data_IF_440466802958
#
_entry.id   IF_440466802958
#
_cell.length_a   1.000
_cell.length_b   1.000
_cell.length_c   1.000
_cell.angle_alpha   90.00
_cell.angle_beta   90.00
_cell.angle_gamma   90.00
#
_symmetry.space_group_name_H-M   'P 1'
#
loop_
_entity.id
_entity.type
_entity.pdbx_description
1 polymer ?
#
# COMPACT_ATOMS: atom_id res chain seq x y z
N UNK A 1 11.48 7.77 40.21
CA UNK A 1 11.25 7.90 38.66
C UNK A 1 11.79 6.87 37.63
N UNK A 2 11.69 6.85 36.37
CA UNK A 2 12.10 6.49 35.16
C UNK A 2 13.17 7.56 34.63
N UNK A 3 14.04 7.36 33.99
CA UNK A 3 15.50 8.15 33.65
C UNK A 3 14.54 9.24 32.43
N UNK A 4 13.98 7.69 31.31
CA UNK A 4 13.33 8.33 29.98
C UNK A 4 12.05 9.31 30.64
N UNK A 5 11.71 9.26 31.67
CA UNK A 5 10.07 10.02 31.24
C UNK A 5 10.69 11.06 31.88
N UNK A 6 11.77 11.72 32.49
CA UNK A 6 12.13 13.39 32.98
C UNK A 6 12.78 14.01 32.15
N UNK A 7 12.55 15.30 31.95
CA UNK A 7 12.71 16.17 31.64
C UNK A 7 14.57 16.66 31.70
N UNK A 8 14.88 16.64 30.70
CA UNK A 8 16.61 16.52 30.38
C UNK A 8 16.51 18.17 30.30
N UNK A 9 17.64 18.52 31.38
CA UNK A 9 18.01 20.01 32.02
C UNK A 9 18.58 21.13 30.78
N UNK A 10 19.03 20.28 29.76
CA UNK A 10 19.79 20.60 28.89
C UNK A 10 18.22 20.92 27.52
N UNK A 11 17.66 19.92 27.27
CA UNK A 11 16.72 20.28 26.28
C UNK A 11 14.96 20.50 26.45
N UNK A 12 14.71 20.72 28.08
CA UNK A 12 13.69 20.52 28.16
C UNK A 12 12.70 19.49 27.65
N UNK A 13 13.29 18.74 27.24
CA UNK A 13 12.62 17.61 26.37
C UNK A 13 12.80 16.08 27.52
N UNK A 14 11.72 15.37 27.34
CA UNK A 14 11.58 13.84 27.96
C UNK A 14 12.23 13.16 26.91
N UNK A 15 13.08 12.18 27.12
CA UNK A 15 14.20 11.33 26.44
C UNK A 15 13.30 10.33 25.79
N UNK A 16 12.14 9.93 26.15
CA UNK A 16 10.96 9.09 25.44
C UNK A 16 10.65 9.81 24.46
N UNK A 17 9.65 11.19 24.59
CA UNK A 17 9.51 11.95 23.23
C UNK A 17 10.22 12.32 22.77
N UNK A 18 11.13 12.54 22.71
CA UNK A 18 12.55 12.50 21.45
C UNK A 18 12.95 11.63 20.73
N UNK A 19 12.89 10.47 21.38
CA UNK A 19 12.91 9.21 20.54
C UNK A 19 11.22 8.75 20.03
N UNK A 20 10.59 8.48 20.55
CA UNK A 20 9.46 8.21 19.40
C UNK A 20 8.23 9.24 19.51
N UNK A 21 7.98 10.26 19.09
CA UNK A 21 7.38 11.40 19.18
C UNK A 21 6.11 11.69 19.51
N UNK A 22 5.52 10.75 20.36
CA UNK A 22 4.95 11.22 21.03
C UNK A 22 5.14 10.33 23.00
N UNK A 23 3.86 11.20 23.46
CA UNK A 23 3.60 12.00 25.40
C UNK A 23 3.41 10.52 25.55
N UNK A 24 3.91 9.58 26.50
CA UNK A 24 3.58 8.46 27.08
C UNK A 24 2.29 9.38 28.43
N UNK A 25 1.58 8.47 28.30
CA UNK A 25 0.61 8.69 29.95
C UNK A 25 0.46 7.97 30.55
N UNK A 26 1.27 8.34 32.04
CA UNK A 26 2.01 7.73 33.26
C UNK A 26 0.70 6.93 33.99
N UNK A 27 -0.58 8.02 33.82
CA UNK A 27 -1.75 7.36 35.17
C UNK A 27 -2.00 5.80 34.71
N UNK A 28 -1.80 5.38 33.75
CA UNK A 28 -1.53 3.90 33.30
C UNK A 28 -0.29 3.24 33.99
N UNK A 29 -0.38 2.45 34.94
CA UNK A 29 0.52 1.66 36.03
C UNK A 29 1.55 0.73 35.14
N UNK A 30 2.15 0.16 35.29
CA UNK A 30 3.05 -1.03 35.05
C UNK A 30 1.95 -2.25 33.84
N UNK A 31 1.14 -1.87 33.29
CA UNK A 31 0.42 -3.00 32.41
C UNK A 31 0.87 -2.12 31.08
N UNK A 32 2.06 -2.31 30.73
CA UNK A 32 2.39 -2.51 29.11
C UNK A 32 0.89 -3.31 28.26
N UNK A 33 -0.08 -2.82 28.61
CA UNK A 33 -1.16 -3.57 27.61
C UNK A 33 -1.48 -1.85 26.97
N UNK A 34 -0.31 -1.51 26.26
CA UNK A 34 -0.76 -0.51 25.17
C UNK A 34 -1.78 -1.33 24.10
N UNK A 35 -2.75 -1.20 24.29
CA UNK A 35 -4.07 -2.38 23.33
C UNK A 35 -3.39 -1.53 21.76
N UNK A 36 -2.59 -2.76 21.06
CA UNK A 36 -2.59 -2.62 20.08
C UNK A 36 -3.57 -2.03 18.99
N UNK A 37 -4.42 -2.34 19.26
CA UNK A 37 -6.46 -1.95 19.31
C UNK A 37 -6.76 -0.35 19.53
N UNK A 38 -6.23 0.54 20.63
CA UNK A 38 -6.90 1.30 21.57
C UNK A 38 -7.00 2.93 20.87
N UNK A 39 -5.87 3.13 19.64
CA UNK A 39 -5.66 4.33 19.38
C UNK A 39 -6.24 3.75 17.89
N UNK A 40 -7.53 3.65 17.38
CA UNK A 40 -7.95 3.87 15.93
C UNK A 40 -8.18 4.70 15.73
N UNK A 41 -6.65 5.59 14.88
CA UNK A 41 -7.03 6.84 14.63
C UNK A 41 -7.66 6.68 13.59
N UNK A 42 -8.78 7.54 13.05
CA UNK A 42 -10.11 7.14 12.43
C UNK A 42 -9.38 6.96 10.70
N UNK A 43 -8.42 7.99 10.90
CA UNK A 43 -7.59 8.79 9.42
C UNK A 43 -6.62 7.26 8.82
N UNK A 44 -6.04 6.07 9.85
CA UNK A 44 -5.04 4.95 9.74
C UNK A 44 -6.15 3.91 9.61
N UNK A 45 -7.03 4.17 9.98
CA UNK A 45 -8.32 2.79 9.17
C UNK A 45 -8.81 3.28 8.29
N UNK A 46 -8.89 4.47 7.64
CA UNK A 46 -9.54 4.82 6.42
C UNK A 46 -8.16 4.62 5.17
N UNK A 47 -7.05 5.01 5.33
CA UNK A 47 -5.91 4.64 4.84
C UNK A 47 -5.45 3.01 4.84
N UNK A 48 -5.60 2.00 5.70
CA UNK A 48 -5.78 0.82 5.38
C UNK A 48 -6.74 0.07 4.28
N UNK A 49 -7.61 0.71 4.70
CA UNK A 49 -8.97 0.42 3.57
C UNK A 49 -8.53 0.56 2.34
N UNK A 50 -7.89 1.98 2.14
CA UNK A 50 -7.52 1.94 0.97
C UNK A 50 -6.27 1.28 -0.10
N UNK A 51 -6.07 0.97 0.88
CA UNK A 51 -4.96 -0.11 0.73
C UNK A 51 -5.02 -1.59 0.10
N UNK A 52 -5.65 -1.59 1.41
CA UNK A 52 -6.22 -3.52 1.08
C UNK A 52 -7.07 -3.37 -0.02
N UNK A 53 -8.03 -2.48 -0.66
CA UNK A 53 -8.78 -2.26 -2.20
C UNK A 53 -7.95 -2.28 -3.09
N UNK A 54 -6.77 -1.07 -3.09
CA UNK A 54 -5.87 -1.21 -3.95
C UNK A 54 -4.82 -2.64 -4.62
N UNK A 55 -4.61 -3.04 -3.45
CA UNK A 55 -3.99 -4.46 -3.39
C UNK A 55 -4.95 -5.43 -3.81
N UNK A 56 -5.83 -5.72 -3.51
CA UNK A 56 -6.63 -6.27 -4.34
C UNK A 56 -7.26 -5.97 -6.01
N UNK A 57 -7.32 -5.20 -6.25
CA UNK A 57 -7.22 -4.42 -7.67
C UNK A 57 -6.06 -5.22 -8.10
N UNK A 58 -4.59 -4.41 -8.15
CA UNK A 58 -3.35 -5.02 -8.40
C UNK A 58 -3.38 -6.71 -8.50
N UNK A 59 -3.64 -7.96 -7.63
CA UNK A 59 -3.57 -8.75 -7.92
C UNK A 59 -4.12 -9.14 -8.58
N UNK A 60 -5.73 -8.84 -8.81
CA UNK A 60 -6.90 -8.74 -9.93
C UNK A 60 -5.70 -8.92 -11.52
N UNK A 61 -5.36 -7.85 -11.53
CA UNK A 61 -5.09 -7.96 -12.91
C UNK A 61 -3.93 -7.84 -13.14
N UNK A 62 -2.92 -8.52 -11.80
CA UNK A 62 -1.80 -9.28 -12.25
C UNK A 62 -2.02 -10.92 -12.29
N UNK A 63 -2.98 -11.04 -12.01
CA UNK A 63 -3.93 -12.53 -12.51
C UNK A 63 -3.74 -12.64 -13.57
N UNK A 64 -4.98 -11.83 -13.86
CA UNK A 64 -5.24 -11.29 -15.71
C UNK A 64 -4.40 -11.38 -16.87
N UNK A 65 -3.23 -10.55 -16.63
CA UNK A 65 -2.12 -11.00 -17.28
C UNK A 65 -1.00 -12.26 -16.94
N UNK A 66 -0.96 -12.47 -16.06
CA UNK A 66 -0.40 -13.93 -15.93
C UNK A 66 -0.85 -15.06 -16.83
N UNK A 67 -2.34 -14.86 -16.81
CA UNK A 67 -3.51 -15.83 -17.63
C UNK A 67 -3.41 -15.40 -19.04
N UNK A 68 -3.29 -14.04 -19.21
CA UNK A 68 -2.69 -13.76 -20.81
C UNK A 68 -1.72 -14.62 -21.32
N UNK A 69 -0.65 -14.09 -20.66
CA UNK A 69 0.89 -14.17 -20.59
C UNK A 69 0.70 -15.93 -20.96
N UNK A 70 0.41 -16.91 -19.63
CA UNK A 70 -0.14 -17.86 -20.08
C UNK A 70 -0.50 -18.76 -21.79
N UNK A 71 -1.61 -17.87 -21.83
CA UNK A 71 -2.27 -18.23 -22.66
C UNK A 71 -1.73 -17.59 -24.16
N UNK A 72 -0.86 -16.60 -24.41
CA UNK A 72 -0.13 -16.12 -25.43
C UNK A 72 1.48 -15.96 -25.45
N UNK A 73 1.54 -16.79 -24.28
CA UNK A 73 3.53 -17.20 -24.46
C UNK A 73 3.83 -18.69 -24.94
N UNK A 74 2.85 -18.94 -26.09
CA UNK A 74 3.42 -19.88 -26.24
C UNK A 74 5.18 -19.77 -27.56
N UNK A 75 5.58 -20.87 -26.69
CA UNK A 75 7.23 -20.59 -27.25
C UNK A 75 7.18 -21.33 -28.85
N UNK A 76 6.56 -21.63 -29.55
CA UNK A 76 6.62 -22.14 -30.76
C UNK A 76 6.31 -21.30 -31.94
N UNK A 77 5.96 -20.28 -31.93
CA UNK A 77 4.74 -19.20 -32.34
C UNK A 77 5.08 -17.66 -32.73
N UNK A 78 5.83 -17.02 -33.29
CA UNK A 78 5.41 -16.89 -34.98
C UNK A 78 4.96 -16.15 -35.70
N UNK A 79 5.09 -15.07 -36.53
CA UNK A 79 4.32 -14.00 -37.31
C UNK A 79 2.60 -13.36 -36.21
N UNK A 80 2.96 -12.34 -35.75
CA UNK A 80 2.09 -11.52 -35.23
C UNK A 80 0.30 -11.99 -34.63
N UNK A 81 -0.59 -11.44 -34.20
CA UNK A 81 -1.78 -11.87 -33.88
C UNK A 81 -2.29 -12.40 -35.62
N UNK A 82 -3.09 -13.49 -35.73
CA UNK A 82 -4.05 -13.92 -37.34
C UNK A 82 -5.19 -13.15 -36.60
N UNK A 83 -5.52 -12.02 -37.31
CA UNK A 83 -6.82 -11.52 -37.14
C UNK A 83 -7.77 -12.04 -38.67
N UNK A 84 -8.79 -12.47 -37.76
CA UNK A 84 -10.34 -12.49 -38.91
C UNK A 84 -11.16 -11.22 -38.91
N UNK A 85 -11.63 -11.46 -40.40
CA UNK A 85 -13.07 -10.66 -40.80
C UNK A 85 -13.57 -10.42 -39.91
N UNK A 86 -13.74 -9.26 -38.98
CA UNK A 86 -14.74 -9.41 -37.68
C UNK A 86 -14.26 -9.07 -36.31
N UNK A 87 -12.92 -9.61 -36.34
CA UNK A 87 -12.67 -9.10 -34.91
C UNK A 87 -12.11 -8.23 -34.90
N UNK A 88 -12.69 -7.42 -33.32
CA UNK A 88 -12.29 -5.90 -32.80
C UNK A 88 -11.03 -6.20 -32.33
N UNK A 89 -9.97 -5.05 -33.02
CA UNK A 89 -9.05 -4.47 -32.46
C UNK A 89 -8.93 -2.96 -31.73
N UNK A 90 -8.28 -2.98 -30.48
CA UNK A 90 -7.71 -1.89 -30.12
C UNK A 90 -6.79 -0.54 -30.34
N UNK A 91 -7.14 -0.20 -31.17
CA UNK A 91 -6.24 0.90 -31.55
C UNK A 91 -5.91 2.04 -30.63
N UNK A 92 -4.88 2.60 -30.53
CA UNK A 92 -3.74 3.14 -29.55
C UNK A 92 -4.12 5.12 -30.35
N UNK A 93 -5.18 5.49 -29.77
CA UNK A 93 -5.36 6.58 -30.49
C UNK A 93 -4.40 7.93 -30.92
N UNK A 94 -3.42 8.23 -30.10
CA UNK A 94 -1.89 8.06 -30.25
C UNK A 94 -1.37 8.37 -31.83
N UNK A 95 -1.56 7.08 -32.75
CA UNK A 95 -1.23 6.14 -33.27
C UNK A 95 -1.88 6.62 -34.74
N UNK A 96 -3.35 6.88 -34.75
CA UNK A 96 -4.76 7.62 -35.63
C UNK A 96 -4.02 8.76 -36.19
N UNK A 97 -3.60 8.91 -37.54
CA UNK A 97 -3.49 10.08 -37.95
C UNK A 97 -4.80 10.39 -39.01
N UNK A 98 -5.77 11.28 -38.52
CA UNK A 98 -6.89 11.47 -39.17
C UNK A 98 -6.59 12.42 -40.51
N UNK A 99 -7.42 12.55 -41.51
CA UNK A 99 -7.05 13.92 -42.70
C UNK A 99 -8.21 14.60 -42.24
#
# INVERSE_FOLDING_TARGET
>A
LAYNMILTETTKVIPFFANYRYKADLRQGLEVIVPRAAVIVPRAVVKVKQMYILYKKLKKELEFIRTRIKNYYNKYRLKGPYLERGDKVYLIIQNLQTK
#
